data_IF_516475658286
#
_entry.id   IF_516475658286
#
_cell.length_a   1.000
_cell.length_b   1.000
_cell.length_c   1.000
_cell.angle_alpha   90.00
_cell.angle_beta   90.00
_cell.angle_gamma   90.00
#
_symmetry.space_group_name_H-M   'P 1'
#
loop_
_entity.id
_entity.type
_entity.pdbx_description
1 polymer ?
#
# COMPACT_ATOMS: atom_id res chain seq x y z
N UNK A 1 -9.06 6.79 17.83
CA UNK A 1 -7.28 7.45 17.30
C UNK A 1 -7.13 6.40 16.45
N UNK A 2 -6.33 5.50 16.57
CA UNK A 2 -6.31 4.42 15.85
C UNK A 2 -6.80 3.84 14.85
N UNK A 3 -7.97 3.32 14.90
CA UNK A 3 -8.93 2.40 14.15
C UNK A 3 -9.59 3.57 12.75
N UNK A 4 -8.99 5.29 13.07
CA UNK A 4 -9.23 6.26 12.25
C UNK A 4 -8.17 6.18 11.02
N UNK A 5 -7.01 6.76 11.66
CA UNK A 5 -6.22 6.76 10.77
C UNK A 5 -5.83 5.56 9.71
N UNK A 6 -5.97 4.26 10.66
CA UNK A 6 -5.59 3.35 9.15
C UNK A 6 -6.80 3.14 8.10
N UNK A 7 -8.15 3.80 8.41
CA UNK A 7 -9.18 3.67 7.63
C UNK A 7 -8.68 4.74 6.54
N UNK A 8 -7.84 5.64 7.11
CA UNK A 8 -7.56 6.91 6.03
C UNK A 8 -6.42 6.51 5.13
N UNK A 9 -5.39 5.75 6.10
CA UNK A 9 -4.25 5.06 5.10
C UNK A 9 -4.82 4.06 4.21
N UNK A 10 -6.02 3.24 4.49
CA UNK A 10 -6.29 1.74 3.35
C UNK A 10 -6.85 3.13 2.35
N UNK A 11 -7.64 4.04 2.57
CA UNK A 11 -8.93 4.88 1.78
C UNK A 11 -7.68 5.93 0.98
N UNK A 12 -6.34 5.78 1.76
CA UNK A 12 -5.81 6.87 0.35
C UNK A 12 -5.03 6.32 -0.21
N UNK A 13 -4.33 4.80 0.09
CA UNK A 13 -3.77 3.93 -0.48
C UNK A 13 -4.44 3.04 -2.19
N UNK A 14 -6.15 3.13 -1.91
CA UNK A 14 -7.13 2.65 -2.81
C UNK A 14 -7.30 3.97 -3.65
N UNK A 15 -7.47 5.40 -3.36
CA UNK A 15 -7.54 6.41 -4.28
C UNK A 15 -6.00 6.93 -4.76
N UNK A 16 -4.59 6.27 -4.32
CA UNK A 16 -3.60 6.89 -5.03
C UNK A 16 -3.34 5.11 -6.13
N UNK A 17 -4.11 3.93 -5.90
CA UNK A 17 -4.06 3.33 -6.95
C UNK A 17 -4.83 3.21 -8.13
N UNK A 18 -6.41 3.90 -7.65
CA UNK A 18 -7.00 4.18 -9.17
C UNK A 18 -6.38 5.28 -10.13
N UNK A 19 -5.80 6.49 -9.07
CA UNK A 19 -5.24 7.45 -9.85
C UNK A 19 -4.39 6.99 -10.54
N UNK A 20 -3.88 6.03 -10.13
CA UNK A 20 -2.20 5.64 -10.93
C UNK A 20 -3.27 4.41 -12.49
N UNK A 21 -4.24 4.56 -12.23
CA UNK A 21 -5.21 3.14 -13.25
C UNK A 21 -5.06 2.04 -13.07
N UNK A 22 -4.38 1.71 -11.96
CA UNK A 22 -4.42 0.52 -11.61
C UNK A 22 -6.06 -0.11 -10.59
N UNK A 23 -5.95 -1.38 -11.02
CA UNK A 23 -7.07 -2.10 -10.48
C UNK A 23 -6.66 -2.40 -9.01
N UNK A 24 -7.55 -2.08 -7.68
CA UNK A 24 -7.25 -2.58 -6.48
C UNK A 24 -8.03 -4.12 -6.70
N UNK A 25 -7.19 -4.67 -6.32
CA UNK A 25 -7.50 -6.16 -6.28
C UNK A 25 -8.20 -6.32 -4.13
N UNK A 26 -7.21 -5.48 -3.29
CA UNK A 26 -7.35 -5.97 -2.11
C UNK A 26 -6.33 -4.54 -1.43
N UNK A 27 -7.29 -4.65 -0.35
CA UNK A 27 -5.99 -3.44 0.66
C UNK A 27 -6.60 -4.16 2.09
N UNK A 28 -5.43 -4.49 2.74
CA UNK A 28 -5.81 -5.39 3.95
C UNK A 28 -4.60 -4.99 5.05
N UNK A 29 -4.53 -5.47 6.53
CA UNK A 29 -4.01 -5.05 7.23
C UNK A 29 -3.75 -6.26 7.95
N UNK A 30 -2.42 -6.11 8.72
CA UNK A 30 -2.39 -7.45 9.58
C UNK A 30 -2.42 -7.06 11.10
N UNK A 31 -2.45 -7.65 12.24
CA UNK A 31 -2.43 -7.35 13.46
C UNK A 31 -1.43 -6.38 13.93
N UNK A 32 -1.42 -5.19 14.40
CA UNK A 32 -0.66 -4.43 15.43
C UNK A 32 0.47 -5.23 15.92
N UNK A 33 1.85 -4.30 15.91
CA UNK A 33 3.08 -4.83 16.18
C UNK A 33 3.29 -4.04 17.43
N UNK A 34 3.92 -4.13 18.91
CA UNK A 34 4.70 -3.43 19.28
C UNK A 34 6.16 -3.40 18.63
N UNK A 35 6.82 -2.39 18.27
CA UNK A 35 8.44 -2.38 18.16
C UNK A 35 9.21 -0.90 19.05
N UNK A 36 10.05 -1.13 19.93
CA UNK A 36 10.29 0.34 20.25
C UNK A 36 9.45 0.95 21.25
N UNK A 37 8.33 0.47 21.64
CA UNK A 37 7.52 1.45 22.50
C UNK A 37 6.06 1.77 21.56
N UNK A 38 6.40 1.87 20.33
CA UNK A 38 5.35 2.49 19.17
C UNK A 38 4.70 0.87 18.40
N UNK A 39 3.11 1.68 18.54
CA UNK A 39 2.71 0.68 17.62
C UNK A 39 2.68 0.65 16.00
N UNK A 40 3.16 -0.20 15.23
CA UNK A 40 3.10 -0.28 13.97
C UNK A 40 1.85 -0.90 13.57
N UNK A 41 2.13 -1.10 12.33
CA UNK A 41 0.81 -1.67 11.70
C UNK A 41 1.25 -2.03 9.82
N UNK A 42 1.49 -3.20 9.93
CA UNK A 42 1.33 -3.73 8.68
C UNK A 42 0.36 -3.61 7.66
N UNK A 43 0.07 -2.90 6.81
CA UNK A 43 -0.77 -2.52 5.57
C UNK A 43 -0.44 -3.07 4.36
N UNK A 44 -1.37 -4.27 3.20
CA UNK A 44 -1.01 -4.48 2.35
C UNK A 44 -1.53 -4.17 1.35
N UNK A 45 -1.23 -3.55 0.04
CA UNK A 45 -2.25 -3.09 -1.09
C UNK A 45 -1.63 -4.24 -1.90
N UNK A 46 -2.70 -4.89 -2.67
CA UNK A 46 -2.63 -5.20 -3.66
C UNK A 46 -3.28 -5.19 -5.09
N UNK A 47 -2.66 -4.64 -5.96
CA UNK A 47 -3.32 -3.89 -7.15
C UNK A 47 -2.92 -4.80 -8.74
N UNK A 48 -3.45 -4.91 -9.47
CA UNK A 48 -3.09 -5.40 -11.14
C UNK A 48 -3.06 -3.80 -11.82
N UNK A 49 -1.89 -4.23 -13.10
CA UNK A 49 -1.83 -3.47 -14.23
C UNK A 49 -0.87 -3.09 -14.81
N UNK A 50 -0.40 -2.09 -15.87
CA UNK A 50 0.78 -1.97 -16.51
C UNK A 50 2.17 -1.99 -15.27
N UNK A 51 3.27 -2.00 -15.81
CA UNK A 51 4.65 -1.40 -14.84
C UNK A 51 4.45 -0.08 -14.76
N UNK A 52 4.69 0.65 -15.83
CA UNK A 52 4.34 1.95 -15.83
C UNK A 52 3.33 2.51 -15.15
N UNK A 53 1.90 2.18 -14.77
CA UNK A 53 1.27 2.36 -13.75
C UNK A 53 1.62 2.06 -12.03
N UNK A 54 2.08 0.96 -12.28
CA UNK A 54 3.30 0.79 -10.83
C UNK A 54 3.77 1.44 -10.55
N UNK A 55 4.49 1.73 -11.77
CA UNK A 55 5.70 3.23 -11.31
C UNK A 55 5.01 4.75 -10.98
N UNK A 56 3.95 5.15 -11.43
CA UNK A 56 3.08 6.15 -11.16
C UNK A 56 2.27 6.07 -9.58
N UNK A 57 1.90 5.03 -9.44
CA UNK A 57 1.15 4.54 -8.10
C UNK A 57 2.31 4.72 -6.49
N UNK A 58 3.62 4.44 -6.91
CA UNK A 58 4.78 4.17 -5.95
C UNK A 58 5.11 5.61 -5.52
N UNK A 59 4.71 6.47 -7.16
CA UNK A 59 5.41 7.97 -6.91
C UNK A 59 4.07 8.69 -5.93
N UNK A 60 3.17 8.47 -6.53
CA UNK A 60 1.78 8.87 -5.55
C UNK A 60 2.00 8.75 -4.63
N UNK A 61 1.99 7.79 -3.54
CA UNK A 61 2.05 7.08 -2.18
C UNK A 61 3.29 8.05 -1.67
N UNK A 62 4.53 7.82 -2.26
CA UNK A 62 5.63 8.70 -1.42
C UNK A 62 5.21 10.49 -1.22
N UNK A 63 4.31 10.78 -1.82
CA UNK A 63 3.75 12.19 -1.88
C UNK A 63 2.47 11.96 -0.60
N UNK A 64 1.87 11.11 -0.37
CA UNK A 64 0.74 11.32 0.13
C UNK A 64 0.70 10.63 2.21
N UNK A 65 1.80 9.72 2.08
CA UNK A 65 1.98 8.91 2.84
C UNK A 65 3.16 8.76 3.69
N UNK A 66 3.52 10.26 3.94
CA UNK A 66 5.38 10.32 4.60
C UNK A 66 5.19 9.51 5.60
N UNK A 67 4.62 9.39 6.42
CA UNK A 67 4.75 8.50 7.56
C UNK A 67 4.60 7.02 7.23
N UNK A 68 4.30 6.45 5.94
CA UNK A 68 4.53 5.42 6.04
C UNK A 68 5.98 4.64 5.39
N UNK A 69 6.28 3.57 5.66
CA UNK A 69 7.61 2.49 5.43
C UNK A 69 7.09 2.08 4.48
N UNK A 70 7.98 1.84 3.56
CA UNK A 70 7.68 1.03 2.31
C UNK A 70 8.42 -0.21 2.95
N UNK A 71 8.22 -1.68 3.22
CA UNK A 71 9.13 -2.72 4.00
C UNK A 71 9.18 -3.82 2.43
N UNK A 72 8.13 -3.55 1.58
CA UNK A 72 8.64 -4.59 0.44
C UNK A 72 7.43 -4.28 -0.79
N UNK A 73 8.26 -4.59 -1.94
CA UNK A 73 7.19 -4.64 -3.13
C UNK A 73 7.50 -6.19 -3.59
N UNK A 74 6.52 -6.69 -4.04
CA UNK A 74 6.22 -7.74 -4.51
C UNK A 74 5.29 -7.65 -6.22
N UNK A 75 6.28 -7.96 -7.13
CA UNK A 75 5.74 -7.97 -8.41
C UNK A 75 5.93 -9.19 -9.38
N UNK A 76 4.92 -9.70 -9.77
CA UNK A 76 4.44 -10.85 -10.18
C UNK A 76 3.47 -10.74 -11.92
N UNK A 77 4.10 -10.94 -12.97
CA UNK A 77 3.64 -10.57 -14.42
C UNK A 77 3.37 -12.16 -14.93
N UNK A 78 2.00 -12.40 -14.80
CA UNK A 78 2.07 -13.15 -16.14
C UNK A 78 2.30 -13.16 -17.49
N UNK A 79 1.59 -14.83 -18.18
CA UNK A 79 2.21 -14.60 -19.94
C UNK A 79 1.58 -13.52 -20.30
N UNK A 80 0.56 -12.92 -19.61
CA UNK A 80 -0.27 -12.17 -20.81
C UNK A 80 -0.02 -10.58 -20.38
N UNK A 81 0.97 -10.55 -19.63
CA UNK A 81 1.70 -9.14 -19.41
C UNK A 81 0.96 -8.01 -18.51
N UNK A 82 -0.07 -9.07 -17.60
CA UNK A 82 -0.84 -8.32 -16.25
C UNK A 82 -0.01 -8.42 -15.29
N UNK A 83 0.69 -7.36 -14.97
CA UNK A 83 1.08 -7.56 -13.33
C UNK A 83 0.48 -7.40 -12.23
N UNK A 84 0.78 -8.58 -11.54
CA UNK A 84 -0.02 -8.15 -9.90
C UNK A 84 0.87 -7.98 -9.04
N UNK A 85 0.72 -6.39 -8.35
CA UNK A 85 1.81 -6.14 -7.49
C UNK A 85 1.39 -6.36 -5.87
N UNK A 86 2.10 -6.60 -5.38
CA UNK A 86 1.83 -6.32 -3.70
C UNK A 86 2.57 -5.51 -3.05
N UNK A 87 2.06 -4.25 -2.49
CA UNK A 87 2.89 -3.22 -1.57
C UNK A 87 3.03 -3.62 -0.52
N UNK A 88 3.92 -3.92 0.65
CA UNK A 88 3.57 -4.22 2.15
C UNK A 88 4.36 -2.72 2.57
N UNK A 89 3.57 -2.11 3.16
CA UNK A 89 3.73 -1.02 4.39
C UNK A 89 3.37 -1.44 5.73
N UNK A 90 4.54 -0.05 6.36
CA UNK A 90 4.79 -0.48 7.66
C UNK A 90 3.84 1.19 8.48
N UNK A 91 2.76 1.13 8.43
CA UNK A 91 2.34 2.38 9.28
C UNK A 91 2.73 2.78 10.66
N UNK A 92 2.86 3.68 11.37
CA UNK A 92 2.59 4.12 12.75
C UNK A 92 1.56 4.39 12.96
N UNK A 93 0.78 3.52 13.96
CA UNK A 93 -0.36 4.02 14.50
C UNK A 93 -0.51 4.76 15.98
N UNK A 94 0.83 5.66 16.31
CA UNK A 94 1.06 5.73 18.14
C UNK A 94 2.16 6.33 17.75
#
# INVERSE_FOLDING_TARGET
>A
MEAAELTRIKDDLQAAAREAGLKVIEVSQAKPILRSGESWTTVFSKVSGSESQFQAYCLNLAGRLPQMRLDKIILQTDKAQKTVGVLRLEARTR
#
